data_IF_628888371232
#
_entry.id   IF_628888371232
#
_cell.length_a   1.000
_cell.length_b   1.000
_cell.length_c   1.000
_cell.angle_alpha   90.00
_cell.angle_beta   90.00
_cell.angle_gamma   90.00
#
_symmetry.space_group_name_H-M   'P 1'
#
loop_
_entity.id
_entity.type
_entity.pdbx_description
1 polymer ?
#
# COMPACT_ATOMS: atom_id res chain seq x y z
N UNK A 1 11.74 0.36 -23.92
CA UNK A 1 10.75 0.88 -22.64
C UNK A 1 9.26 0.41 -23.42
N UNK A 2 8.12 -0.10 -22.94
CA UNK A 2 6.75 -0.15 -22.82
C UNK A 2 6.47 1.18 -22.79
N UNK A 3 6.04 2.34 -23.72
CA UNK A 3 5.64 3.58 -23.90
C UNK A 3 3.64 2.82 -23.36
N UNK A 4 3.63 3.36 -22.02
CA UNK A 4 2.21 2.94 -21.76
C UNK A 4 1.89 2.93 -20.26
N UNK A 5 2.49 3.54 -19.36
CA UNK A 5 1.69 3.44 -17.90
C UNK A 5 2.64 4.84 -17.18
N UNK A 6 2.31 5.74 -17.70
CA UNK A 6 2.76 7.31 -17.56
C UNK A 6 1.46 7.65 -16.31
N UNK A 7 0.35 7.13 -16.37
CA UNK A 7 -0.88 7.75 -15.11
C UNK A 7 -0.70 6.22 -13.91
N UNK A 8 0.21 5.36 -13.83
CA UNK A 8 0.63 4.40 -12.60
C UNK A 8 1.76 5.07 -11.69
N UNK A 9 1.16 5.20 -10.87
CA UNK A 9 1.90 5.66 -9.67
C UNK A 9 2.53 4.90 -8.43
N UNK A 10 3.30 5.05 -7.88
CA UNK A 10 3.44 4.25 -6.72
C UNK A 10 3.33 4.80 -5.50
N UNK A 11 2.43 4.55 -4.22
CA UNK A 11 2.30 5.39 -2.75
C UNK A 11 2.94 4.50 -2.24
N UNK A 12 3.89 5.15 -1.31
CA UNK A 12 4.60 4.82 0.17
C UNK A 12 4.24 5.25 0.92
N UNK A 13 3.55 4.67 2.03
CA UNK A 13 3.09 4.92 3.53
C UNK A 13 3.88 4.98 4.34
N UNK A 14 4.63 5.98 4.74
CA UNK A 14 5.93 5.96 5.86
C UNK A 14 5.93 6.61 6.97
N UNK A 15 6.35 6.12 8.10
CA UNK A 15 6.41 7.30 9.20
C UNK A 15 8.12 8.19 9.04
N UNK A 16 7.98 8.87 9.79
CA UNK A 16 9.70 10.00 9.58
C UNK A 16 11.16 8.59 10.55
N UNK A 17 10.15 8.56 11.76
CA UNK A 17 11.10 7.40 12.63
C UNK A 17 11.55 5.88 11.08
N UNK A 18 10.72 5.89 10.38
CA UNK A 18 11.42 5.20 9.26
C UNK A 18 11.62 5.00 8.19
N UNK A 19 12.43 5.76 8.56
CA UNK A 19 13.52 6.58 7.55
C UNK A 19 14.72 5.25 6.72
N UNK A 20 15.42 4.56 7.45
CA UNK A 20 16.29 3.59 7.35
C UNK A 20 15.52 2.55 5.66
N UNK A 21 14.32 2.11 6.45
CA UNK A 21 13.94 1.08 5.82
C UNK A 21 13.21 1.53 4.38
N UNK A 22 12.73 3.19 4.37
CA UNK A 22 12.55 3.45 3.20
C UNK A 22 13.34 3.54 2.64
N UNK A 23 14.09 4.55 2.55
CA UNK A 23 15.24 4.36 1.75
C UNK A 23 15.67 3.01 1.04
N UNK A 24 15.35 1.96 1.91
CA UNK A 24 15.85 0.78 1.40
C UNK A 24 15.01 0.03 0.14
N UNK A 25 13.75 0.55 0.57
CA UNK A 25 12.56 0.20 -0.48
C UNK A 25 12.89 0.91 -1.73
N UNK A 26 13.41 2.71 -1.70
CA UNK A 26 13.22 3.34 -2.57
C UNK A 26 14.35 3.19 -3.49
N UNK A 27 15.74 2.45 -3.11
CA UNK A 27 16.49 1.65 -3.15
C UNK A 27 16.20 0.28 -4.64
N UNK A 28 15.45 -0.33 -3.49
CA UNK A 28 14.68 -1.64 -4.25
C UNK A 28 14.21 -0.99 -5.58
N UNK A 29 13.51 -0.33 -5.26
CA UNK A 29 12.32 0.20 -6.38
C UNK A 29 12.79 0.76 -7.82
N UNK A 30 13.90 2.08 -7.45
CA UNK A 30 14.84 1.79 -8.36
C UNK A 30 15.45 1.01 -9.27
N UNK A 31 15.98 0.48 -8.68
CA UNK A 31 16.49 -1.27 -9.49
C UNK A 31 15.54 -1.63 -9.64
N UNK A 32 14.22 -1.74 -9.49
CA UNK A 32 13.52 -2.70 -10.52
C UNK A 32 13.09 -1.89 -11.23
N UNK A 33 13.34 -0.87 -11.69
CA UNK A 33 12.84 -0.11 -12.88
C UNK A 33 12.28 0.88 -12.96
N UNK A 34 11.06 1.33 -11.56
CA UNK A 34 10.53 2.22 -11.39
C UNK A 34 10.82 3.65 -11.32
N UNK A 35 10.09 4.56 -13.10
CA UNK A 35 10.20 5.99 -13.06
C UNK A 35 10.01 6.34 -11.24
N UNK A 36 11.31 7.34 -11.12
CA UNK A 36 11.43 7.41 -9.66
C UNK A 36 10.44 8.74 -9.49
N UNK A 37 9.94 9.67 -10.59
CA UNK A 37 9.22 10.63 -10.72
C UNK A 37 7.23 9.80 -10.64
N UNK A 38 7.05 9.11 -10.90
CA UNK A 38 6.14 7.95 -10.15
C UNK A 38 6.25 7.22 -8.71
N UNK A 39 7.10 7.83 -8.31
CA UNK A 39 7.39 7.60 -6.62
C UNK A 39 6.48 8.48 -5.77
N UNK A 40 5.43 8.65 -4.68
CA UNK A 40 5.19 9.15 -3.91
C UNK A 40 5.00 8.77 -2.48
N UNK A 41 6.04 9.31 -1.48
CA UNK A 41 6.37 9.46 -0.10
C UNK A 41 5.39 9.93 0.56
N UNK A 42 4.31 9.30 1.20
CA UNK A 42 3.57 10.24 2.24
C UNK A 42 4.65 9.99 3.63
N UNK A 43 4.67 10.87 4.44
CA UNK A 43 5.26 10.89 5.38
C UNK A 43 4.50 11.44 6.26
N UNK A 44 3.69 10.22 7.29
CA UNK A 44 2.24 10.48 8.07
C UNK A 44 2.99 11.14 9.87
N UNK A 45 2.55 11.87 10.64
CA UNK A 45 2.64 13.00 11.10
C UNK A 45 3.49 13.66 11.25
N UNK A 46 4.19 14.30 10.22
CA UNK A 46 4.75 15.41 9.51
C UNK A 46 3.60 16.59 9.20
N UNK A 47 3.91 17.38 10.49
CA UNK A 47 3.14 18.97 10.27
C UNK A 47 3.92 19.55 9.36
N UNK A 48 3.46 20.79 8.40
CA UNK A 48 4.50 21.52 8.08
C UNK A 48 4.10 22.43 9.50
N UNK A 49 4.94 23.31 9.60
CA UNK A 49 5.01 23.79 11.02
C UNK A 49 4.06 24.63 11.73
N UNK A 50 3.62 25.06 12.31
CA UNK A 50 2.36 25.96 13.37
C UNK A 50 2.59 27.37 12.46
N UNK A 51 1.84 27.57 11.42
CA UNK A 51 1.56 28.42 10.07
C UNK A 51 0.80 27.28 8.80
N UNK A 52 -0.56 27.53 9.48
CA UNK A 52 -1.42 27.25 8.37
C UNK A 52 -1.61 27.25 6.82
N UNK A 53 -1.25 27.22 6.02
CA UNK A 53 -0.91 27.94 4.79
C UNK A 53 0.14 26.96 3.84
N UNK A 54 -0.36 25.81 3.70
CA UNK A 54 -0.14 25.18 2.30
C UNK A 54 0.21 23.68 2.39
N UNK A 55 -1.36 23.05 3.13
CA UNK A 55 -1.11 21.31 2.12
C UNK A 55 -0.98 21.04 0.72
N UNK A 56 0.48 21.37 0.49
CA UNK A 56 0.69 21.46 -1.04
C UNK A 56 2.62 21.53 -1.44
N UNK A 57 3.55 21.66 -0.54
CA UNK A 57 5.05 21.50 -0.51
C UNK A 57 5.32 20.20 -0.46
N UNK A 58 5.45 19.82 -2.03
CA UNK A 58 5.94 18.32 -2.38
C UNK A 58 7.55 18.94 -2.76
N UNK A 59 8.07 17.96 -1.68
CA UNK A 59 9.86 18.27 -1.77
C UNK A 59 9.84 17.26 -3.03
N UNK A 60 10.91 17.78 -3.97
CA UNK A 60 11.12 16.65 -4.79
C UNK A 60 12.56 16.63 -4.47
N UNK A 61 13.16 14.80 -4.71
CA UNK A 61 14.48 14.59 -4.16
C UNK A 61 15.32 15.05 -5.86
N UNK A 62 16.85 14.56 -6.08
CA UNK A 62 17.49 14.46 -7.35
C UNK A 62 16.92 13.46 -8.16
N UNK A 63 16.65 12.35 -7.63
CA UNK A 63 16.26 11.60 -8.65
C UNK A 63 14.33 11.80 -9.11
N UNK A 64 13.75 12.64 -8.51
CA UNK A 64 12.61 13.02 -8.84
C UNK A 64 11.61 12.30 -7.84
N UNK A 65 11.40 11.73 -6.64
CA UNK A 65 10.70 10.88 -5.77
C UNK A 65 10.04 12.19 -5.19
N UNK A 66 8.42 12.08 -5.05
CA UNK A 66 7.91 13.48 -4.36
C UNK A 66 7.36 12.87 -3.02
N UNK A 67 8.08 14.06 -1.93
CA UNK A 67 7.22 14.14 -0.54
C UNK A 67 6.34 14.87 -0.02
N UNK A 68 5.58 14.09 0.82
CA UNK A 68 4.77 14.81 0.90
C UNK A 68 4.49 14.74 2.67
N UNK A 69 4.55 15.95 3.09
CA UNK A 69 4.45 15.93 4.93
C UNK A 69 2.93 15.87 5.32
N UNK A 70 2.43 14.46 6.11
CA UNK A 70 0.54 14.22 6.15
C UNK A 70 0.57 14.53 7.88
N UNK A 71 -0.05 16.05 8.30
CA UNK A 71 -0.12 16.15 9.72
C UNK A 71 -0.74 15.48 10.60
N UNK A 72 -1.01 13.97 9.98
CA UNK A 72 -1.59 13.07 10.68
C UNK A 72 -1.20 11.63 10.57
N UNK A 73 -1.47 10.43 11.36
CA UNK A 73 -0.56 9.02 11.46
C UNK A 73 -2.09 8.42 11.60
N UNK A 74 -2.22 7.52 10.39
CA UNK A 74 -3.61 6.95 10.32
C UNK A 74 -2.60 5.29 9.97
N UNK A 75 -1.64 5.33 10.65
CA UNK A 75 -0.69 3.80 10.48
C UNK A 75 -0.75 3.59 8.97
N UNK A 76 -1.38 2.46 9.03
CA UNK A 76 -1.34 1.70 7.41
C UNK A 76 -1.81 2.49 6.27
N UNK A 77 -3.19 3.78 6.63
CA UNK A 77 -3.48 4.51 5.50
C UNK A 77 -3.45 5.82 5.75
N UNK A 78 -2.53 6.88 5.82
CA UNK A 78 -1.87 8.15 5.84
C UNK A 78 -2.11 8.49 4.29
N UNK A 79 -0.78 7.57 3.44
CA UNK A 79 -1.23 7.93 2.17
C UNK A 79 -2.31 7.73 1.59
N UNK A 80 -3.18 6.80 1.68
CA UNK A 80 -4.83 6.72 1.36
C UNK A 80 -5.55 7.78 1.70
N UNK A 81 -5.43 8.60 2.72
CA UNK A 81 -6.13 9.42 3.24
C UNK A 81 -6.01 10.72 2.63
N UNK A 82 -4.57 10.75 2.67
CA UNK A 82 -3.65 11.96 1.97
C UNK A 82 -4.16 12.00 0.50
N UNK A 83 -4.42 10.84 -0.26
CA UNK A 83 -4.50 10.72 -1.96
C UNK A 83 -6.14 11.56 -1.92
N UNK A 84 -6.87 10.65 -1.18
CA UNK A 84 -8.42 11.33 -1.42
C UNK A 84 -8.52 12.43 -0.91
N UNK A 85 -8.13 13.29 -0.09
CA UNK A 85 -8.11 14.52 0.49
C UNK A 85 -7.94 15.59 -0.03
N UNK A 86 -6.88 15.39 -0.96
CA UNK A 86 -6.41 16.31 -2.25
C UNK A 86 -6.03 15.94 -3.25
N UNK A 87 -7.40 15.70 -4.03
CA UNK A 87 -7.38 14.87 -5.64
C UNK A 87 -6.70 16.33 -6.63
N UNK A 88 -6.63 17.14 -6.41
CA UNK A 88 -6.02 18.23 -7.44
C UNK A 88 -4.77 17.72 -7.55
N UNK A 89 -4.11 17.91 -6.37
CA UNK A 89 -2.62 17.20 -6.49
C UNK A 89 -2.16 16.31 -7.17
N UNK A 90 -3.35 15.44 -7.50
CA UNK A 90 -3.22 13.84 -8.32
C UNK A 90 -3.75 13.77 -9.34
N UNK A 91 -4.02 14.75 -10.33
CA UNK A 91 -5.00 14.44 -11.16
C UNK A 91 -4.48 14.10 -12.42
N UNK A 92 -3.05 13.73 -12.22
CA UNK A 92 -2.96 12.51 -13.71
C UNK A 92 -2.71 11.10 -13.24
N UNK A 93 -2.75 10.91 -11.72
CA UNK A 93 -2.72 9.50 -11.46
C UNK A 93 -4.35 8.51 -12.29
N UNK A 94 -4.15 7.74 -12.70
CA UNK A 94 -5.27 6.91 -12.73
C UNK A 94 -5.37 5.51 -11.90
N UNK A 95 -3.79 4.83 -11.42
CA UNK A 95 -3.49 3.80 -10.97
C UNK A 95 -2.46 3.90 -9.35
N UNK A 96 -3.01 3.63 -8.23
CA UNK A 96 -2.18 3.82 -7.29
C UNK A 96 -1.11 2.21 -6.96
N UNK A 97 0.02 1.92 -6.88
CA UNK A 97 0.02 0.78 -6.61
C UNK A 97 1.07 0.78 -5.30
N UNK A 98 -0.17 0.84 -3.70
CA UNK A 98 0.22 0.80 -2.46
C UNK A 98 1.17 0.36 -2.11
N UNK A 99 2.18 0.85 -1.26
CA UNK A 99 3.35 0.19 -0.38
C UNK A 99 3.17 0.70 1.13
N UNK A 100 4.12 0.00 1.98
CA UNK A 100 4.65 0.74 3.03
C UNK A 100 6.19 0.43 3.04
N UNK A 101 6.92 1.34 3.92
CA UNK A 101 8.28 1.52 3.82
C UNK A 101 8.62 0.71 4.39
N UNK A 102 8.32 -0.71 5.04
CA UNK A 102 8.54 -1.89 5.57
C UNK A 102 8.69 -2.93 4.38
N UNK A 103 8.57 -2.66 3.17
CA UNK A 103 8.90 -3.48 1.79
C UNK A 103 10.30 -3.21 1.14
N UNK A 104 10.14 -4.54 0.56
CA UNK A 104 11.59 -4.20 -0.48
C UNK A 104 10.43 -4.87 -2.19
N UNK A 105 10.86 -4.48 -3.32
CA UNK A 105 10.94 -5.01 -4.58
C UNK A 105 12.03 -5.46 -5.17
N UNK A 106 11.44 -6.72 -5.81
CA UNK A 106 12.66 -7.05 -7.11
C UNK A 106 12.45 -6.90 -7.86
N UNK A 107 13.09 -6.95 -9.32
CA UNK A 107 13.39 -6.92 -10.31
C UNK A 107 12.04 -7.18 -11.15
N UNK A 108 11.31 -7.88 -10.65
CA UNK A 108 9.99 -8.20 -11.66
C UNK A 108 9.05 -7.21 -11.40
N UNK A 109 9.03 -6.56 -10.44
CA UNK A 109 8.06 -5.48 -9.73
C UNK A 109 7.43 -4.46 -11.02
N UNK A 110 7.79 -3.91 -11.16
CA UNK A 110 7.25 -2.86 -12.15
C UNK A 110 6.66 -3.26 -13.53
N UNK A 111 7.25 -4.59 -14.16
CA UNK A 111 6.39 -5.39 -14.92
C UNK A 111 5.09 -5.74 -14.62
N UNK A 112 5.44 -6.45 -13.51
CA UNK A 112 4.11 -7.34 -13.01
C UNK A 112 3.27 -5.91 -12.50
N UNK A 113 3.19 -5.05 -11.74
CA UNK A 113 2.19 -4.18 -11.79
C UNK A 113 1.72 -3.23 -13.16
N UNK A 114 2.53 -3.29 -13.72
CA UNK A 114 1.93 -2.25 -15.01
C UNK A 114 1.27 -3.03 -16.08
N UNK A 115 1.63 -4.55 -16.11
CA UNK A 115 0.42 -5.46 -16.52
C UNK A 115 -0.81 -4.97 -15.95
N UNK A 116 -0.89 -4.46 -15.44
CA UNK A 116 -2.48 -3.64 -15.26
C UNK A 116 -2.95 -2.18 -15.90
N UNK A 117 -2.15 -1.52 -16.21
CA UNK A 117 -2.62 -0.04 -16.31
C UNK A 117 -3.41 0.08 -17.10
N UNK A 118 -3.49 -0.85 -18.71
CA UNK A 118 -5.03 -0.60 -19.20
C UNK A 118 -5.68 -1.71 -18.45
N UNK A 119 -5.91 -2.10 -16.99
CA UNK A 119 -6.76 -3.35 -17.22
C UNK A 119 -7.21 -3.73 -15.67
N UNK A 120 -7.05 -2.63 -15.01
CA UNK A 120 -7.83 -2.45 -13.87
C UNK A 120 -9.37 -2.62 -14.04
N UNK A 121 -10.36 -2.83 -13.48
CA UNK A 121 -11.76 -2.91 -12.93
C UNK A 121 -11.59 -1.63 -12.15
N UNK A 122 -12.85 -0.87 -12.49
CA UNK A 122 -12.85 0.42 -11.33
C UNK A 122 -12.86 -0.08 -9.94
N UNK A 123 -11.54 -0.52 -9.31
CA UNK A 123 -11.92 -1.13 -8.52
C UNK A 123 -10.07 -0.99 -7.44
N UNK A 124 -9.90 -2.01 -7.00
CA UNK A 124 -9.12 -2.01 -6.24
C UNK A 124 -8.30 -3.70 -6.16
N UNK A 125 -6.88 -3.95 -6.11
CA UNK A 125 -6.60 -5.32 -6.89
C UNK A 125 -5.84 -5.74 -4.98
N UNK A 126 -5.67 -6.53 -3.75
CA UNK A 126 -5.17 -6.82 -3.66
C UNK A 126 -3.66 -7.38 -3.55
N UNK A 127 -2.59 -7.09 -3.34
CA UNK A 127 -1.13 -8.40 -3.39
C UNK A 127 -1.88 -10.13 -3.10
N UNK A 128 -3.31 -10.30 -2.28
CA UNK A 128 -3.66 -11.97 -1.70
C UNK A 128 -4.97 -11.10 -1.33
N UNK A 129 -5.53 -12.66 -1.44
CA UNK A 129 -7.16 -12.06 -0.74
C UNK A 129 -7.34 -13.37 0.53
N UNK A 130 -6.62 -14.42 0.50
CA UNK A 130 -6.85 -15.21 1.58
C UNK A 130 -5.57 -14.75 2.98
N UNK A 131 -4.57 -13.78 3.02
CA UNK A 131 -3.56 -13.49 3.63
C UNK A 131 -4.06 -11.89 4.08
N UNK A 132 -3.47 -11.40 4.76
CA UNK A 132 -3.78 -9.89 4.79
C UNK A 132 -2.72 -9.65 4.41
N UNK A 133 -2.96 -8.72 3.05
CA UNK A 133 -1.62 -7.67 2.73
C UNK A 133 -1.50 -6.65 3.46
N UNK A 134 -1.93 -5.96 4.27
CA UNK A 134 -1.39 -4.47 4.86
C UNK A 134 -2.07 -3.27 4.09
N UNK A 135 -3.30 -3.78 3.26
CA UNK A 135 -3.62 -3.11 2.47
C UNK A 135 -2.94 -2.70 1.26
N UNK A 136 -1.38 -3.25 1.38
CA UNK A 136 -0.84 -2.90 -0.34
C UNK A 136 -1.71 -3.78 -1.53
N UNK A 137 -1.74 -2.88 -2.49
CA UNK A 137 -1.99 -3.40 -3.34
C UNK A 137 -2.13 -2.19 -4.71
N UNK A 138 -3.04 -2.33 -5.95
CA UNK A 138 -3.38 -2.03 -7.10
C UNK A 138 -5.01 -1.31 -6.64
N UNK A 139 -4.75 0.18 -6.59
CA UNK A 139 -6.25 0.89 -6.73
C UNK A 139 -6.50 1.66 -7.90
N UNK A 140 -7.57 1.71 -8.22
CA UNK A 140 -8.36 2.51 -9.16
C UNK A 140 -8.27 4.05 -8.58
N UNK A 141 -7.81 5.22 -9.22
CA UNK A 141 -7.72 6.54 -8.25
C UNK A 141 -9.72 6.75 -8.29
N UNK A 142 -10.41 6.38 -9.43
CA UNK A 142 -11.69 6.87 -9.35
C UNK A 142 -12.43 6.40 -8.42
N UNK A 143 -12.12 4.80 -8.16
CA UNK A 143 -12.25 4.05 -6.95
C UNK A 143 -12.40 4.70 -5.55
N UNK A 144 -10.79 5.07 -5.31
CA UNK A 144 -10.70 5.57 -4.25
C UNK A 144 -11.56 6.80 -4.07
N UNK A 145 -11.91 7.95 -4.82
CA UNK A 145 -12.57 9.04 -4.59
C UNK A 145 -14.00 8.49 -4.56
N UNK A 146 -14.66 7.64 -4.96
CA UNK A 146 -15.74 7.00 -4.75
C UNK A 146 -16.09 6.67 -3.18
N UNK A 147 -14.80 6.10 -2.48
CA UNK A 147 -14.94 5.71 -1.17
C UNK A 147 -14.31 6.78 0.13
N UNK A 148 -13.70 7.99 -0.76
CA UNK A 148 -13.54 8.74 0.31
C UNK A 148 -14.03 9.17 1.37
N UNK A 149 -15.61 9.00 1.81
CA UNK A 149 -16.51 9.24 3.20
C UNK A 149 -15.71 7.72 3.77
N UNK A 150 -15.44 6.51 3.30
CA UNK A 150 -15.07 5.71 4.13
C UNK A 150 -13.62 5.54 4.49
N UNK A 151 -12.87 6.22 3.60
CA UNK A 151 -11.18 6.55 3.92
C UNK A 151 -11.00 7.38 4.51
N UNK A 152 -11.63 8.41 4.59
CA UNK A 152 -11.43 9.56 5.66
C UNK A 152 -11.41 9.49 7.31
N UNK A 153 -12.73 8.18 6.78
CA UNK A 153 -13.07 7.60 8.26
C UNK A 153 -11.81 6.90 9.38
N UNK A 154 -10.71 6.59 8.64
CA UNK A 154 -9.47 5.85 8.50
C UNK A 154 -8.71 6.97 9.41
N UNK A 155 -9.05 8.49 9.03
CA UNK A 155 -7.87 9.20 9.51
C UNK A 155 -8.05 9.26 11.19
N UNK A 156 -6.77 9.24 11.79
CA UNK A 156 -6.66 9.74 13.08
C UNK A 156 -7.13 10.90 13.45
N UNK A 157 -7.94 11.17 14.74
CA UNK A 157 -8.23 12.04 15.13
C UNK A 157 -7.32 12.79 16.30
N UNK A 158 -6.62 14.15 16.11
CA UNK A 158 -5.56 14.54 17.00
C UNK A 158 -6.08 14.43 18.46
N UNK A 159 -4.98 14.05 19.47
CA UNK A 159 -4.92 13.32 20.63
C UNK A 159 -5.45 12.54 20.93
N UNK A 160 -5.88 10.96 20.39
CA UNK A 160 -6.24 10.19 20.69
C UNK A 160 -5.30 9.22 20.51
N UNK A 161 -5.37 8.39 21.86
CA UNK A 161 -3.99 7.32 22.09
C UNK A 161 -3.69 6.46 20.79
N UNK A 162 -2.09 6.42 20.63
CA UNK A 162 -1.43 5.46 19.59
C UNK A 162 -2.28 3.71 19.67
N UNK A 163 -2.61 3.51 20.77
CA UNK A 163 -2.58 1.93 21.28
C UNK A 163 -4.91 2.06 20.58
N UNK A 164 -5.05 2.79 20.64
CA UNK A 164 -6.56 2.57 20.50
C UNK A 164 -6.82 2.80 18.73
N UNK A 165 -6.22 3.39 18.15
CA UNK A 165 -6.25 3.92 16.53
C UNK A 165 -5.40 2.71 15.84
N UNK A 166 -4.48 1.77 16.94
CA UNK A 166 -3.73 0.58 16.16
C UNK A 166 -4.56 -0.19 15.85
N UNK A 167 -5.41 -0.76 17.11
CA UNK A 167 -6.56 -1.66 17.20
C UNK A 167 -7.52 -1.38 16.30
N UNK A 168 -7.95 -0.02 15.52
CA UNK A 168 -8.77 0.60 14.72
C UNK A 168 -7.90 -0.15 13.53
N UNK A 169 -6.74 0.40 13.11
CA UNK A 169 -6.19 0.40 11.74
C UNK A 169 -5.91 -1.19 11.58
N UNK A 170 -5.81 -2.58 12.51
CA UNK A 170 -5.78 -3.92 12.29
C UNK A 170 -6.96 -4.60 12.04
N UNK A 171 -8.14 -3.87 12.50
CA UNK A 171 -9.61 -4.14 12.26
C UNK A 171 -9.84 -3.31 11.02
N UNK A 172 -9.51 -2.56 10.66
CA UNK A 172 -9.39 -2.41 8.75
C UNK A 172 -8.52 -3.00 7.73
N UNK A 173 -7.71 -3.40 8.28
CA UNK A 173 -6.67 -4.23 7.53
C UNK A 173 -7.44 -4.91 5.96
N UNK A 174 -7.38 -4.39 4.88
CA UNK A 174 -7.57 -4.68 3.90
C UNK A 174 -9.54 -4.15 3.84
N UNK A 175 -10.11 -3.09 4.48
CA UNK A 175 -11.24 -3.18 4.58
C UNK A 175 -11.71 -2.53 3.14
N UNK A 176 -10.65 -1.28 2.63
CA UNK A 176 -10.45 -0.22 1.59
C UNK A 176 -10.91 -1.24 0.44
N UNK A 177 -10.25 -2.62 0.35
CA UNK A 177 -10.02 -3.41 -0.68
C UNK A 177 -11.41 -4.60 -0.60
N UNK A 178 -11.90 -4.70 0.79
CA UNK A 178 -13.17 -5.20 0.35
C UNK A 178 -14.45 -4.48 0.05
N UNK A 179 -14.19 -3.17 0.17
CA UNK A 179 -15.19 -2.50 -0.11
C UNK A 179 -15.41 -2.73 -1.86
N UNK A 180 -14.23 -2.98 -2.36
CA UNK A 180 -14.32 -3.29 -3.77
C UNK A 180 -15.47 -4.25 -4.18
N UNK A 181 -15.43 -5.16 -3.39
CA UNK A 181 -16.04 -6.70 -3.78
C UNK A 181 -17.28 -6.82 -3.39
N UNK A 182 -17.52 -6.02 -1.90
CA UNK A 182 -19.10 -5.42 -1.51
C UNK A 182 -20.30 -4.96 -2.70
N UNK A 183 -19.32 -4.17 -3.93
CA UNK A 183 -20.13 -3.44 -4.74
C UNK A 183 -20.16 -4.36 -6.13
N UNK A 184 -19.76 -5.77 -6.04
CA UNK A 184 -19.78 -6.82 -7.26
C UNK A 184 -21.71 -7.47 -6.75
N UNK A 185 -22.46 -7.57 -7.80
CA UNK A 185 -23.58 -8.63 -7.78
C UNK A 185 -23.63 -9.75 -8.75
N UNK A 186 -23.68 -10.95 -7.98
CA UNK A 186 -23.86 -10.89 -6.16
C UNK A 186 -22.48 -10.86 -5.57
N UNK A 187 -22.51 -10.45 -4.12
CA UNK A 187 -21.32 -10.61 -3.53
C UNK A 187 -20.84 -12.03 -3.60
N UNK A 188 -19.32 -11.91 -3.41
CA UNK A 188 -18.54 -13.53 -3.24
C UNK A 188 -19.14 -13.77 -1.89
N UNK A 189 -19.20 -14.93 -2.01
CA UNK A 189 -20.02 -15.62 -0.72
C UNK A 189 -18.49 -16.03 -0.04
N UNK A 190 -17.59 -16.98 -0.58
CA UNK A 190 -16.59 -17.06 0.09
C UNK A 190 -15.19 -16.71 -0.79
N UNK A 191 -13.99 -16.19 -0.67
CA UNK A 191 -12.73 -15.96 -0.85
C UNK A 191 -11.88 -16.90 -1.02
N UNK A 192 -11.34 -17.30 -1.96
CA UNK A 192 -10.63 -18.86 -2.41
C UNK A 192 -9.64 -18.33 -2.30
N UNK A 193 -8.37 -19.13 -2.10
CA UNK A 193 -6.80 -18.81 -2.75
C UNK A 193 -6.64 -18.64 -3.57
N UNK A 194 -7.16 -18.41 -4.81
CA UNK A 194 -7.62 -18.06 -6.16
C UNK A 194 -7.79 -17.08 -6.69
N UNK A 195 -6.98 -15.85 -7.04
CA UNK A 195 -7.48 -14.55 -7.80
C UNK A 195 -8.34 -14.50 -8.75
N UNK A 196 -8.81 -15.56 -9.07
CA UNK A 196 -9.98 -15.35 -10.15
C UNK A 196 -10.95 -15.99 -9.75
N UNK A 197 -12.35 -14.78 -9.43
CA UNK A 197 -13.42 -15.01 -9.00
C UNK A 197 -14.24 -15.81 -9.97
N UNK A 198 -15.18 -16.63 -10.13
CA UNK A 198 -16.10 -17.11 -11.17
C UNK A 198 -17.28 -16.54 -11.16
N UNK A 199 -17.65 -15.92 -9.66
CA UNK A 199 -19.16 -15.03 -10.17
C UNK A 199 -19.02 -13.87 -10.37
N UNK A 200 -17.62 -13.46 -10.15
CA UNK A 200 -17.37 -11.59 -10.99
C UNK A 200 -16.68 -11.83 -11.84
N UNK A 201 -16.82 -12.91 -12.60
CA UNK A 201 -15.74 -13.61 -14.16
C UNK A 201 -14.49 -12.54 -14.13
N UNK A 202 -13.60 -12.13 -12.63
CA UNK A 202 -12.58 -11.11 -12.88
C UNK A 202 -11.50 -11.40 -11.91
N UNK A 203 -10.50 -11.05 -11.79
CA UNK A 203 -9.39 -11.31 -10.76
C UNK A 203 -9.31 -10.34 -9.90
N UNK A 204 -9.64 -10.76 -8.37
CA UNK A 204 -9.85 -9.90 -7.03
C UNK A 204 -8.53 -10.07 -6.36
N UNK A 205 -7.37 -10.58 -7.01
CA UNK A 205 -6.05 -10.22 -6.61
C UNK A 205 -4.63 -10.45 -7.44
N UNK A 206 -3.74 -9.82 -7.35
CA UNK A 206 -2.64 -10.24 -7.92
C UNK A 206 -1.68 -11.52 -7.74
N UNK A 207 -1.57 -11.93 -6.55
CA UNK A 207 -1.05 -13.38 -5.71
C UNK A 207 -1.88 -14.30 -5.49
N UNK A 208 -2.49 -15.03 -5.89
CA UNK A 208 -3.08 -16.57 -5.63
C UNK A 208 -2.00 -17.34 -4.15
N UNK A 209 -0.86 -16.45 -4.13
CA UNK A 209 0.03 -17.40 -2.82
C UNK A 209 0.61 -16.29 -1.96
N UNK A 210 0.80 -16.46 -0.87
CA UNK A 210 1.76 -15.96 -0.14
C UNK A 210 2.98 -17.02 0.78
N UNK A 211 4.37 -16.73 0.18
CA UNK A 211 5.37 -17.50 0.33
C UNK A 211 5.80 -17.22 1.74
N UNK A 212 5.81 -17.45 3.12
CA UNK A 212 6.23 -17.02 5.00
C UNK A 212 7.84 -17.40 4.96
N UNK A 213 8.53 -16.84 5.07
CA UNK A 213 9.96 -17.29 4.88
C UNK A 213 10.02 -18.12 6.71
N UNK A 214 10.55 -19.19 6.68
CA UNK A 214 10.83 -20.05 8.46
C UNK A 214 11.86 -19.37 9.10
N UNK A 215 12.82 -18.45 8.59
CA UNK A 215 13.72 -17.79 9.04
C UNK A 215 13.55 -16.31 9.01
N UNK A 216 13.40 -16.00 9.93
CA UNK A 216 13.33 -14.22 10.11
C UNK A 216 14.80 -13.43 9.11
N UNK A 217 14.29 -12.48 8.11
CA UNK A 217 15.47 -12.08 7.88
C UNK A 217 15.33 -10.32 8.29
N UNK A 218 16.67 -9.70 8.42
CA UNK A 218 17.06 -8.08 8.37
C UNK A 218 16.06 -7.80 7.11
N UNK A 219 15.85 -6.41 7.67
CA UNK A 219 15.15 -5.43 6.15
C UNK A 219 16.31 -4.84 5.73
N UNK A 220 17.47 -4.38 6.29
CA UNK A 220 19.11 -4.07 5.74
C UNK A 220 19.65 -4.25 6.72
N UNK A 221 20.89 -3.97 6.39
CA UNK A 221 21.99 -4.57 7.01
C UNK A 221 22.45 -4.98 8.66
N UNK A 222 21.97 -3.81 9.00
CA UNK A 222 21.67 -3.60 11.09
C UNK A 222 20.67 -3.36 11.35
N UNK A 223 19.23 -3.73 10.80
CA UNK A 223 17.82 -4.37 11.37
C UNK A 223 17.88 -5.36 12.40
N UNK A 224 16.84 -5.32 13.22
CA UNK A 224 16.06 -6.87 13.82
C UNK A 224 15.65 -7.35 12.64
N UNK A 225 15.67 -9.22 12.43
CA UNK A 225 15.05 -9.60 11.66
C UNK A 225 14.00 -9.64 11.66
N UNK A 226 12.91 -9.75 10.77
CA UNK A 226 11.35 -9.53 10.47
C UNK A 226 10.82 -11.06 9.74
N UNK A 227 9.88 -11.41 10.06
CA UNK A 227 9.31 -12.18 9.29
C UNK A 227 8.97 -12.09 7.85
N UNK A 228 9.46 -12.51 6.80
CA UNK A 228 9.67 -11.84 5.50
C UNK A 228 8.34 -12.82 4.93
N UNK A 229 7.38 -12.00 4.43
CA UNK A 229 6.35 -12.69 3.54
C UNK A 229 6.75 -11.93 1.96
N UNK A 230 6.42 -13.14 1.18
CA UNK A 230 6.87 -12.95 -0.46
C UNK A 230 5.36 -13.09 -0.77
N UNK A 231 5.49 -12.16 -1.81
CA UNK A 231 4.21 -11.82 -2.97
C UNK A 231 5.16 -12.29 -4.14
N UNK A 232 5.28 -13.66 -4.97
CA UNK A 232 6.77 -13.85 -5.58
C UNK A 232 5.74 -13.36 -6.81
N UNK A 233 4.14 -13.33 -7.71
CA UNK A 233 3.72 -13.14 -8.49
C UNK A 233 3.34 -11.45 -8.68
N UNK A 234 4.28 -10.83 -7.31
CA UNK A 234 4.38 -9.27 -7.94
C UNK A 234 5.18 -8.98 -7.41
N UNK A 235 6.61 -10.13 -7.09
CA UNK A 235 7.99 -9.68 -6.95
C UNK A 235 7.63 -8.34 -5.45
N UNK A 236 7.24 -8.73 -4.74
CA UNK A 236 7.27 -7.98 -3.26
C UNK A 236 7.36 -8.85 -2.17
N UNK A 237 8.11 -8.22 -1.25
CA UNK A 237 8.66 -8.70 -0.04
C UNK A 237 7.94 -8.23 0.76
N UNK A 238 7.81 -8.37 2.29
CA UNK A 238 7.25 -7.56 3.71
C UNK A 238 7.31 -8.19 4.28
N UNK A 239 8.18 -7.10 5.48
CA UNK A 239 8.96 -7.27 6.41
C UNK A 239 7.98 -7.17 7.98
N UNK A 240 7.34 -8.24 8.72
CA UNK A 240 6.42 -7.94 9.57
C UNK A 240 7.22 -7.72 10.92
N UNK A 241 6.75 -6.96 11.44
CA UNK A 241 7.13 -6.89 13.14
C UNK A 241 7.10 -7.61 14.21
N UNK A 242 5.58 -8.21 13.81
CA UNK A 242 5.27 -9.09 14.94
C UNK A 242 5.04 -10.65 14.66
N UNK A 243 6.31 -11.19 14.92
CA UNK A 243 6.20 -13.32 14.87
C UNK A 243 5.46 -14.08 15.76
N UNK A 244 5.83 -13.82 16.89
CA UNK A 244 5.01 -14.33 18.17
C UNK A 244 3.81 -14.40 18.39
N UNK A 245 3.09 -13.07 17.62
CA UNK A 245 1.59 -12.67 18.41
C UNK A 245 0.94 -13.53 17.03
N UNK A 246 1.66 -13.81 15.70
CA UNK A 246 0.51 -14.46 14.49
C UNK A 246 0.95 -15.85 14.19
N UNK A 247 1.88 -16.92 15.10
CA UNK A 247 1.77 -18.11 15.04
C UNK A 247 0.16 -18.59 15.13
N UNK A 248 -0.40 -18.15 16.37
CA UNK A 248 -1.85 -18.59 16.75
C UNK A 248 -2.96 -18.35 15.90
N UNK A 249 -2.40 -17.20 14.76
CA UNK A 249 -3.44 -16.59 14.04
C UNK A 249 -3.74 -17.66 12.29
N UNK A 250 -2.51 -17.75 12.01
CA UNK A 250 -2.33 -18.67 10.79
C UNK A 250 -1.80 -20.18 10.78
N UNK A 251 -1.83 -20.76 11.76
CA UNK A 251 -1.65 -22.11 11.59
C UNK A 251 -2.54 -22.98 12.77
N UNK A 252 -3.89 -22.30 12.87
CA UNK A 252 -5.16 -23.25 12.79
C UNK A 252 -5.59 -24.11 11.95
N UNK A 253 -5.64 -25.40 12.05
CA UNK A 253 -5.80 -26.05 10.99
C UNK A 253 -7.24 -25.77 10.23
#
# INVERSE_FOLDING_TARGET
MRPGCSTTAVAVNSLDAYAAPREWLLASLRRSGVPMDQVHVFLAGRGYGEGGGDSGVVRRDGDGVRYYAVPHNSIDFSAMVHIVENPLLFGGVRQWFYLHDTAEVGRGFWPNVTHWCDRLPTCALPLTRYYPSSSMGLYDAAFLAARRADIVRLKNARGAPAETWKRRGFGWEDKVIKLCDASGSPPPRRFTRRCYNKTLLRRTCICSSVHVESTPAPVYADSTPRQVWRFDCADVRKFKANFERNRTLVLAP
#
